data_IF_077702986374
#
_entry.id   IF_077702986374
#
_cell.length_a   1.000
_cell.length_b   1.000
_cell.length_c   1.000
_cell.angle_alpha   90.00
_cell.angle_beta   90.00
_cell.angle_gamma   90.00
#
_symmetry.space_group_name_H-M   'P 1'
#
loop_
_entity.id
_entity.type
_entity.pdbx_description
1 polymer ?
#
# COMPACT_ATOMS: atom_id res chain seq x y z
N UNK A 1 34.75 13.80 9.53
CA UNK A 1 33.97 12.30 10.00
C UNK A 1 34.73 11.32 8.53
N UNK A 2 34.74 10.19 9.01
CA UNK A 2 35.26 9.65 7.75
C UNK A 2 33.93 8.28 8.05
N UNK A 3 33.84 7.73 6.70
CA UNK A 3 32.93 6.60 6.38
C UNK A 3 32.95 5.44 6.79
N UNK A 4 34.31 4.35 6.99
CA UNK A 4 35.07 3.60 7.66
C UNK A 4 35.28 3.66 9.46
N UNK A 5 35.21 4.68 9.51
CA UNK A 5 34.78 5.05 11.45
C UNK A 5 33.82 4.48 11.50
N UNK A 6 32.33 5.28 10.50
CA UNK A 6 30.96 4.98 11.08
C UNK A 6 30.79 3.31 10.82
N UNK A 7 30.96 2.89 9.84
CA UNK A 7 30.67 1.59 9.37
C UNK A 7 31.82 0.66 10.63
N UNK A 8 32.50 0.94 11.01
CA UNK A 8 33.60 -0.08 11.74
C UNK A 8 32.39 0.51 13.09
N UNK A 9 32.45 1.31 13.52
CA UNK A 9 31.29 1.39 14.79
C UNK A 9 30.03 0.69 14.69
N UNK A 10 29.26 1.14 13.12
CA UNK A 10 28.19 0.06 13.70
C UNK A 10 28.33 -1.26 13.48
N UNK A 11 29.02 -1.94 12.80
CA UNK A 11 30.21 -3.17 12.84
C UNK A 11 30.16 -3.77 13.93
N UNK A 12 30.58 -3.17 15.17
CA UNK A 12 30.98 -3.53 16.55
C UNK A 12 30.04 -3.17 16.99
N UNK A 13 28.60 -3.54 17.18
CA UNK A 13 27.11 -3.29 17.90
C UNK A 13 27.02 -1.39 18.49
N UNK A 14 27.99 -0.79 17.74
CA UNK A 14 28.14 1.05 18.45
C UNK A 14 26.65 1.49 18.08
N UNK A 15 26.23 2.79 18.80
CA UNK A 15 24.94 3.16 18.31
C UNK A 15 25.95 4.66 17.53
N UNK A 16 25.05 5.05 16.60
CA UNK A 16 25.98 6.06 15.62
C UNK A 16 25.09 7.06 16.17
N UNK A 17 25.50 8.27 15.85
CA UNK A 17 25.24 9.39 16.42
C UNK A 17 24.33 10.14 15.23
N UNK A 18 23.29 11.03 15.78
CA UNK A 18 22.59 12.26 14.86
C UNK A 18 24.07 12.79 13.70
N UNK A 19 24.73 12.98 14.36
CA UNK A 19 25.77 13.46 13.16
C UNK A 19 26.30 12.58 13.02
N UNK A 20 26.46 11.76 12.74
CA UNK A 20 26.94 10.03 11.53
C UNK A 20 26.12 10.11 10.84
N UNK A 21 25.05 10.05 10.97
CA UNK A 21 23.99 9.45 10.53
C UNK A 21 24.02 10.80 9.42
N UNK A 22 23.40 11.94 9.81
CA UNK A 22 23.24 13.22 9.25
C UNK A 22 24.69 13.68 7.81
N UNK A 23 25.45 13.03 8.08
CA UNK A 23 26.55 12.88 7.59
C UNK A 23 26.25 11.64 6.70
N UNK A 24 26.44 10.85 6.72
CA UNK A 24 26.82 9.59 6.35
C UNK A 24 25.39 9.72 4.63
N UNK A 25 23.96 10.51 5.09
CA UNK A 25 22.86 10.44 4.06
C UNK A 25 23.38 11.43 3.20
N UNK A 26 24.01 12.99 3.65
CA UNK A 26 24.00 13.67 2.76
C UNK A 26 25.07 13.58 1.71
N UNK A 27 26.29 13.29 2.34
CA UNK A 27 27.32 12.86 1.43
C UNK A 27 27.09 11.30 0.27
N UNK A 28 26.41 10.70 1.09
CA UNK A 28 26.00 10.14 -0.07
C UNK A 28 25.00 10.27 -1.44
N UNK A 29 23.98 10.66 -0.92
CA UNK A 29 23.40 11.75 -1.71
C UNK A 29 23.67 12.44 -2.93
N UNK A 30 24.85 13.38 -2.62
CA UNK A 30 25.27 14.31 -3.22
C UNK A 30 26.75 13.39 -4.18
N UNK A 31 26.90 11.83 -3.73
CA UNK A 31 27.94 11.23 -4.65
C UNK A 31 29.18 11.08 -3.66
N UNK A 32 29.46 11.75 -2.94
CA UNK A 32 30.86 11.54 -2.18
C UNK A 32 31.13 10.62 -1.56
N UNK A 33 30.22 9.56 -1.18
CA UNK A 33 30.53 8.33 -0.39
C UNK A 33 30.14 7.47 -1.51
N UNK A 34 30.74 6.57 -2.23
CA UNK A 34 30.97 5.19 -2.90
C UNK A 34 29.84 4.15 -2.70
N UNK A 35 29.11 3.31 -3.56
CA UNK A 35 27.88 2.38 -3.15
C UNK A 35 28.48 1.49 -1.97
N UNK A 36 29.76 0.83 -2.43
CA UNK A 36 30.80 0.40 -1.97
C UNK A 36 30.51 0.38 -0.64
N UNK A 37 31.11 1.28 -0.10
CA UNK A 37 30.97 1.86 1.32
C UNK A 37 29.32 1.52 1.80
N UNK A 38 28.86 2.06 1.61
CA UNK A 38 27.35 2.23 1.92
C UNK A 38 26.12 0.84 2.53
N UNK A 39 26.65 0.28 0.71
CA UNK A 39 26.56 -1.47 1.19
C UNK A 39 26.83 -2.17 2.48
N UNK A 40 28.02 -1.68 2.78
CA UNK A 40 28.75 -2.40 3.79
C UNK A 40 28.41 -1.77 5.44
N UNK A 41 28.08 -0.32 5.42
CA UNK A 41 26.73 -0.03 6.54
C UNK A 41 25.56 -0.82 6.59
N UNK A 42 24.71 -0.71 5.09
CA UNK A 42 23.61 -1.36 5.02
C UNK A 42 24.08 -2.58 5.65
N UNK A 43 24.10 -3.63 5.53
CA UNK A 43 25.00 -4.72 5.86
C UNK A 43 25.17 -4.95 7.52
N UNK A 44 25.88 -3.70 8.04
CA UNK A 44 26.16 -3.82 9.27
C UNK A 44 24.97 -3.74 10.12
N UNK A 45 24.02 -2.45 9.61
CA UNK A 45 22.78 -2.35 10.16
C UNK A 45 21.48 -3.41 9.75
N UNK A 46 21.76 -4.36 8.93
CA UNK A 46 21.34 -5.53 8.97
C UNK A 46 21.60 -6.31 9.56
N UNK A 47 22.64 -6.31 10.91
CA UNK A 47 22.97 -7.35 11.90
C UNK A 47 22.91 -6.32 12.77
N UNK A 48 22.98 -5.88 12.92
CA UNK A 48 23.31 -4.89 14.26
C UNK A 48 22.03 -4.33 14.76
N UNK A 49 21.40 -3.97 13.69
CA UNK A 49 19.93 -3.01 14.12
C UNK A 49 20.11 -1.75 14.56
N UNK A 50 19.24 -0.72 14.54
CA UNK A 50 19.25 0.28 14.77
C UNK A 50 18.46 0.97 16.25
N UNK A 51 18.63 1.35 17.48
CA UNK A 51 17.87 1.92 18.22
C UNK A 51 16.52 3.11 17.53
N UNK A 52 15.52 3.43 18.28
CA UNK A 52 14.66 4.30 17.95
C UNK A 52 15.18 5.66 18.02
N UNK A 53 16.83 6.13 18.28
CA UNK A 53 16.77 7.53 18.13
C UNK A 53 17.29 7.73 16.65
N UNK A 54 18.68 6.44 16.63
CA UNK A 54 18.86 5.95 15.31
C UNK A 54 17.96 5.71 14.15
N UNK A 55 16.70 5.37 14.15
CA UNK A 55 15.98 5.18 13.21
C UNK A 55 15.46 6.77 13.17
N UNK A 56 14.74 6.95 13.81
CA UNK A 56 14.17 8.25 14.01
C UNK A 56 15.20 9.49 13.45
N UNK A 57 16.44 9.47 13.74
CA UNK A 57 17.55 9.95 12.66
C UNK A 57 18.13 10.02 11.80
N UNK A 58 17.92 8.90 11.31
CA UNK A 58 18.00 7.73 9.71
C UNK A 58 17.03 8.16 9.16
N UNK A 59 15.50 8.49 9.51
CA UNK A 59 14.41 8.70 8.73
C UNK A 59 14.67 10.41 8.49
N UNK A 60 14.96 11.36 9.65
CA UNK A 60 14.75 12.51 9.41
C UNK A 60 16.11 13.12 8.39
N UNK A 61 16.80 12.13 8.47
CA UNK A 61 18.01 12.82 7.57
C UNK A 61 17.99 12.29 5.67
N UNK A 62 16.63 11.05 5.76
CA UNK A 62 16.42 11.02 4.29
C UNK A 62 15.27 12.05 4.01
N UNK A 63 14.46 12.23 4.99
CA UNK A 63 13.26 13.85 5.24
C UNK A 63 14.04 14.91 4.17
N UNK A 64 15.34 15.06 5.11
CA UNK A 64 16.06 16.70 4.77
C UNK A 64 16.77 16.50 3.53
N UNK A 65 17.03 15.30 3.08
CA UNK A 65 17.96 14.96 1.68
C UNK A 65 17.43 16.03 0.64
N UNK A 66 15.99 16.31 0.78
CA UNK A 66 14.96 16.43 -0.82
C UNK A 66 14.35 17.37 -0.18
N UNK A 67 12.83 17.51 -0.81
CA UNK A 67 11.89 18.64 -0.56
C UNK A 67 11.12 18.24 0.21
N UNK A 68 10.85 18.91 1.25
CA UNK A 68 9.40 18.62 2.00
C UNK A 68 8.03 19.39 1.77
N UNK A 69 7.07 19.12 1.57
CA UNK A 69 5.80 19.09 0.61
C UNK A 69 4.74 19.92 2.42
N UNK A 70 5.32 21.40 2.08
CA UNK A 70 4.44 22.26 3.08
C UNK A 70 2.96 22.37 2.67
N UNK A 71 1.41 21.68 3.78
CA UNK A 71 0.42 20.83 3.54
C UNK A 71 -0.60 22.15 4.74
N UNK A 72 0.02 23.36 5.25
CA UNK A 72 -0.13 24.03 6.19
C UNK A 72 -1.46 25.27 5.60
N UNK A 73 -1.53 25.26 4.09
CA UNK A 73 -2.78 25.57 3.37
C UNK A 73 -3.84 25.21 3.52
N UNK A 74 -3.83 23.63 3.93
CA UNK A 74 -5.12 22.63 3.96
C UNK A 74 -5.62 22.63 5.07
N UNK A 75 -6.65 23.18 5.84
CA UNK A 75 -7.49 23.16 7.26
C UNK A 75 -7.87 21.60 7.30
N UNK A 76 -7.42 22.12 8.86
CA UNK A 76 -7.62 20.27 9.49
C UNK A 76 -6.78 19.69 9.92
N UNK A 77 -6.32 17.99 10.36
CA UNK A 77 -5.72 17.45 10.49
C UNK A 77 -5.42 16.43 9.24
N UNK A 78 -4.53 16.74 8.55
CA UNK A 78 -4.46 15.95 7.50
C UNK A 78 -3.57 14.76 7.81
N UNK A 79 -4.78 13.40 6.99
CA UNK A 79 -4.39 12.01 7.44
C UNK A 79 -3.88 11.24 5.93
N UNK A 80 -2.76 10.78 6.27
CA UNK A 80 -2.64 9.43 4.94
C UNK A 80 -2.47 8.39 5.84
N UNK A 81 -2.67 7.49 4.38
CA UNK A 81 -2.48 5.95 4.90
C UNK A 81 -1.36 5.44 4.09
N UNK A 82 -0.55 4.44 4.36
CA UNK A 82 0.34 3.80 3.98
C UNK A 82 0.06 2.28 4.09
N UNK A 83 0.40 1.42 3.22
CA UNK A 83 0.67 -0.15 3.22
C UNK A 83 1.88 -0.39 2.69
N UNK A 84 2.24 -1.67 3.31
CA UNK A 84 3.76 -2.39 2.69
C UNK A 84 3.62 -3.05 1.65
N UNK A 85 2.40 -3.49 1.12
CA UNK A 85 2.07 -3.45 -0.16
C UNK A 85 1.25 -5.14 0.04
N UNK A 86 0.50 -5.52 -1.37
CA UNK A 86 0.17 -6.71 -1.46
C UNK A 86 -0.65 -6.51 -2.27
N UNK A 87 -1.55 -7.71 -2.65
CA UNK A 87 -1.39 -8.76 -3.95
C UNK A 87 -3.67 -8.13 -3.28
N UNK A 88 -4.29 -7.27 -4.63
CA UNK A 88 -5.54 -7.05 -4.30
C UNK A 88 -5.90 -5.80 -3.23
N UNK A 89 -4.75 -5.48 -2.78
CA UNK A 89 -5.06 -4.20 -1.70
C UNK A 89 -5.78 -2.87 -2.38
N UNK A 90 -7.09 -3.04 -2.56
CA UNK A 90 -7.78 -2.24 -2.99
C UNK A 90 -8.09 -0.87 -1.97
N UNK A 91 -7.63 -1.02 -0.86
CA UNK A 91 -7.92 -0.43 0.27
C UNK A 91 -8.37 0.89 0.24
N UNK A 92 -7.02 1.37 -0.71
CA UNK A 92 -6.90 3.16 -0.55
C UNK A 92 -8.16 3.87 -1.68
N UNK A 93 -8.35 3.14 -2.76
CA UNK A 93 -9.53 3.41 -3.56
C UNK A 93 -11.07 3.19 -2.93
N UNK A 94 -11.09 2.84 -2.07
CA UNK A 94 -12.60 2.88 -0.43
C UNK A 94 -12.28 4.22 0.46
N UNK A 95 -10.88 3.72 1.27
CA UNK A 95 -10.73 4.92 2.47
C UNK A 95 -10.93 6.19 1.93
N UNK A 96 -10.31 6.42 0.64
CA UNK A 96 -9.80 8.09 0.48
C UNK A 96 -11.45 8.92 0.57
N UNK A 97 -12.31 8.40 -0.71
CA UNK A 97 -13.44 8.78 -0.18
C UNK A 97 -14.66 8.67 1.12
N UNK A 98 -14.49 7.24 1.68
CA UNK A 98 -14.83 6.57 2.72
C UNK A 98 -14.42 7.95 4.03
N UNK A 99 -13.52 8.58 4.18
CA UNK A 99 -13.07 8.82 5.25
C UNK A 99 -13.44 10.49 4.80
N UNK A 100 -13.33 10.99 3.56
CA UNK A 100 -13.66 12.52 3.27
C UNK A 100 -14.87 12.82 3.49
N UNK A 101 -15.85 11.46 3.05
CA UNK A 101 -17.37 11.75 3.48
C UNK A 101 -17.64 11.95 4.95
N UNK A 102 -16.33 12.08 5.38
CA UNK A 102 -16.50 12.63 7.20
C UNK A 102 -15.64 13.89 7.71
N UNK A 103 -15.34 14.67 6.36
CA UNK A 103 -14.44 15.88 7.06
C UNK A 103 -13.29 15.39 7.05
N UNK A 104 -12.80 14.43 6.96
CA UNK A 104 -11.70 14.06 7.19
C UNK A 104 -10.70 14.69 5.70
N UNK A 105 -9.55 15.34 6.15
CA UNK A 105 -8.69 15.98 4.72
C UNK A 105 -7.83 15.17 4.59
N UNK A 106 -8.09 14.11 3.47
CA UNK A 106 -6.94 12.89 2.53
C UNK A 106 -6.08 13.82 1.47
N UNK A 107 -4.75 14.29 2.15
CA UNK A 107 -3.90 14.34 1.20
C UNK A 107 -2.78 13.31 0.96
N UNK A 108 -3.27 12.90 -0.20
CA UNK A 108 -2.66 11.69 -0.74
C UNK A 108 -1.22 11.59 -1.32
N UNK A 109 -0.50 10.63 -1.36
CA UNK A 109 0.71 10.89 -2.35
C UNK A 109 0.43 9.46 -2.55
N UNK A 110 0.69 8.89 -3.79
CA UNK A 110 0.53 7.66 -4.16
C UNK A 110 1.74 7.13 -5.12
N UNK A 111 1.96 5.85 -5.18
CA UNK A 111 3.26 5.24 -6.01
C UNK A 111 2.50 4.58 -7.35
N UNK A 112 3.07 4.14 -8.44
CA UNK A 112 2.89 3.09 -9.53
C UNK A 112 3.43 2.08 -8.92
N UNK A 113 2.36 1.22 -9.54
CA UNK A 113 3.34 -0.77 -8.90
C UNK A 113 4.38 -1.08 -9.76
N UNK A 114 5.45 -1.79 -9.18
CA UNK A 114 6.60 -2.74 -9.44
C UNK A 114 6.47 -4.24 -9.02
N UNK A 115 6.33 -4.80 -10.01
CA UNK A 115 6.19 -6.39 -9.90
C UNK A 115 5.10 -6.41 -9.43
N UNK A 116 4.90 -7.04 -8.62
CA UNK A 116 3.48 -8.19 -8.62
C UNK A 116 2.14 -7.23 -7.65
N UNK A 117 2.77 -6.29 -7.15
CA UNK A 117 1.86 -5.31 -6.31
C UNK A 117 1.45 -4.39 -7.41
N UNK A 118 -0.02 -3.99 -7.62
CA UNK A 118 -0.46 -3.09 -8.19
C UNK A 118 -0.59 -1.50 -7.29
N UNK A 119 -0.53 -0.44 -7.92
CA UNK A 119 -0.21 0.80 -7.67
C UNK A 119 -1.71 1.47 -7.73
N UNK A 120 -1.91 2.14 -6.35
CA UNK A 120 -3.42 2.86 -6.37
C UNK A 120 -3.52 4.08 -7.93
N UNK A 121 -2.12 4.50 -8.49
CA UNK A 121 -2.46 5.29 -9.64
C UNK A 121 -2.28 4.84 -10.72
N UNK A 122 -2.25 3.40 -11.04
CA UNK A 122 -2.27 2.53 -12.28
C UNK A 122 -3.81 2.16 -11.95
N UNK A 123 -4.20 1.82 -10.41
CA UNK A 123 -5.78 1.56 -11.22
C UNK A 123 -6.52 2.96 -10.94
N UNK A 124 -6.07 3.75 -10.66
CA UNK A 124 -6.94 5.32 -10.80
C UNK A 124 -6.94 5.42 -12.74
N UNK A 125 -6.27 5.03 -13.20
CA UNK A 125 -6.01 5.65 -14.24
C UNK A 125 -6.99 4.72 -15.35
N UNK A 126 -7.45 3.64 -14.44
CA UNK A 126 -8.68 2.55 -15.46
C UNK A 126 -9.81 3.88 -15.78
N UNK A 127 -9.61 4.64 -14.47
CA UNK A 127 -11.11 5.53 -15.19
C UNK A 127 -10.22 6.55 -15.94
N UNK A 128 -11.00 6.67 -17.48
CA UNK A 128 -10.93 7.38 -18.65
C UNK A 128 -11.03 8.89 -18.08
N UNK A 129 -9.95 9.64 -18.69
CA UNK A 129 -9.45 11.19 -18.07
C UNK A 129 -8.70 11.22 -16.96
N UNK A 130 -8.83 10.75 -16.03
CA UNK A 130 -8.25 10.67 -14.35
C UNK A 130 -6.68 11.25 -14.56
N UNK A 131 -6.13 11.82 -13.83
CA UNK A 131 -4.72 12.42 -14.11
C UNK A 131 -4.29 12.84 -12.25
N UNK A 132 -3.30 12.38 -12.19
CA UNK A 132 -2.41 12.79 -10.82
C UNK A 132 -1.25 13.96 -10.69
N UNK A 133 -1.22 14.71 -12.07
CA UNK A 133 -0.67 15.62 -12.31
C UNK A 133 -1.35 16.90 -11.85
N UNK A 134 -1.22 17.45 -10.48
CA UNK A 134 -1.95 18.46 -10.01
C UNK A 134 -0.23 19.54 -10.01
N UNK A 135 -1.15 20.93 -9.58
CA UNK A 135 -0.02 22.04 -9.36
C UNK A 135 -0.39 21.99 -7.85
N UNK A 136 0.67 22.58 -7.12
CA UNK A 136 0.15 22.54 -5.62
C UNK A 136 -1.07 23.10 -5.34
N UNK A 137 -1.14 24.30 -5.27
CA UNK A 137 -2.59 25.15 -5.78
C UNK A 137 -3.81 24.37 -5.77
N UNK A 138 -4.02 23.77 -7.02
CA UNK A 138 -5.02 22.84 -7.03
C UNK A 138 -5.08 21.67 -6.11
N UNK A 139 -3.92 20.83 -6.21
CA UNK A 139 -4.11 19.91 -4.43
C UNK A 139 -4.51 20.50 -3.50
N UNK A 140 -4.21 21.88 -2.90
CA UNK A 140 -4.62 22.41 -1.81
C UNK A 140 -6.25 22.49 -1.78
N UNK A 141 -6.21 23.64 -3.02
CA UNK A 141 -7.97 23.96 -3.42
C UNK A 141 -8.96 22.49 -3.34
N UNK A 142 -8.33 21.92 -3.59
CA UNK A 142 -9.51 20.05 -3.67
C UNK A 142 -9.67 19.65 -2.30
N UNK A 143 -8.12 19.47 -1.44
CA UNK A 143 -8.73 19.05 -0.50
C UNK A 143 -9.40 20.23 0.82
N UNK A 144 -9.31 20.97 0.69
CA UNK A 144 -10.16 22.24 1.46
C UNK A 144 -11.77 22.08 0.96
N UNK A 145 -11.43 22.19 -0.16
CA UNK A 145 -12.85 22.33 -1.11
C UNK A 145 -14.00 20.81 -0.97
N UNK A 146 -13.02 19.73 -1.13
CA UNK A 146 -14.04 18.39 -1.28
C UNK A 146 -12.98 17.34 -0.58
N UNK A 147 -12.01 17.75 0.46
CA UNK A 147 -11.37 16.90 1.43
C UNK A 147 -10.66 15.54 0.93
N UNK A 148 -10.67 15.59 -0.60
CA UNK A 148 -9.61 14.10 -0.84
C UNK A 148 -8.72 14.79 -2.15
N UNK A 149 -7.46 14.06 -2.48
CA UNK A 149 -7.09 14.67 -3.78
C UNK A 149 -5.83 13.27 -3.58
N UNK A 150 -5.91 12.77 -4.74
CA UNK A 150 -4.09 11.66 -4.80
C UNK A 150 -3.55 12.13 -5.65
N UNK A 151 -2.60 12.50 -5.60
CA UNK A 151 -1.30 13.05 -6.63
C UNK A 151 0.25 11.95 -6.77
N UNK A 152 0.69 12.12 -8.04
CA UNK A 152 1.69 11.22 -7.86
C UNK A 152 2.41 11.69 -6.49
N UNK A 153 3.81 10.64 -7.02
CA UNK A 153 4.71 11.03 -6.01
C UNK A 153 5.78 12.41 -7.01
N UNK A 154 5.50 13.40 -7.13
CA UNK A 154 5.61 14.44 -7.76
C UNK A 154 7.85 14.97 -7.24
N UNK A 155 8.27 15.65 -7.74
CA UNK A 155 9.78 16.43 -7.25
C UNK A 155 10.84 15.35 -6.65
N UNK A 156 11.39 15.86 -6.18
CA UNK A 156 13.01 15.35 -5.38
C UNK A 156 12.64 14.88 -3.84
N UNK A 157 11.54 14.51 -3.86
CA UNK A 157 11.17 14.01 -2.46
C UNK A 157 12.21 12.96 -2.07
N UNK A 158 12.84 12.92 -0.60
CA UNK A 158 13.58 12.09 -0.20
C UNK A 158 15.13 10.81 -1.09
N UNK A 159 15.56 11.94 -1.93
CA UNK A 159 16.44 11.27 -3.02
C UNK A 159 17.65 10.23 -2.41
N UNK A 160 17.92 10.51 -1.29
CA UNK A 160 18.58 9.56 -0.16
C UNK A 160 17.69 8.18 -0.26
N UNK A 161 16.48 8.53 0.34
CA UNK A 161 15.65 6.83 0.40
C UNK A 161 15.79 6.14 -1.09
N UNK A 162 15.63 7.12 -2.35
CA UNK A 162 15.55 6.29 -3.81
C UNK A 162 16.85 5.74 -3.91
N UNK A 163 17.94 6.15 -3.71
CA UNK A 163 19.41 5.78 -3.77
C UNK A 163 19.69 4.38 -2.61
N UNK A 164 19.34 4.59 -1.58
CA UNK A 164 19.36 3.58 -0.47
C UNK A 164 18.71 2.45 -0.91
N UNK A 165 17.21 2.21 -1.25
CA UNK A 165 16.17 1.21 -2.03
C UNK A 165 16.90 0.93 -3.27
N UNK A 166 17.24 1.36 -4.16
CA UNK A 166 18.18 1.27 -5.07
C UNK A 166 19.39 -0.17 -5.17
N UNK A 167 19.82 0.34 -3.47
CA UNK A 167 21.37 -0.39 -3.31
C UNK A 167 21.29 -1.55 -2.62
N UNK A 168 19.68 -1.14 -2.06
CA UNK A 168 19.56 -2.27 -0.96
C UNK A 168 18.84 -3.75 -1.68
N UNK A 169 18.08 -3.28 -2.81
CA UNK A 169 17.81 -4.13 -3.85
C UNK A 169 18.48 -5.03 -4.55
N UNK A 170 19.83 -4.69 -4.61
CA UNK A 170 21.07 -5.29 -5.67
C UNK A 170 21.97 -5.88 -4.52
N UNK A 171 21.64 -5.58 -2.94
CA UNK A 171 22.71 -5.99 -1.97
C UNK A 171 22.09 -6.72 -0.90
N UNK A 172 21.04 -7.75 -1.13
CA UNK A 172 20.14 -8.08 -0.36
C UNK A 172 20.08 -7.79 1.33
N UNK A 173 19.71 -6.08 1.32
CA UNK A 173 19.74 -5.51 2.64
C UNK A 173 18.28 -4.83 2.27
N UNK A 174 17.27 -5.39 1.52
CA UNK A 174 16.16 -4.76 1.94
C UNK A 174 15.17 -5.38 3.25
N UNK A 175 15.21 -6.58 3.25
CA UNK A 175 14.91 -6.98 4.99
C UNK A 175 15.63 -6.64 6.12
N UNK A 176 15.20 -5.40 6.42
CA UNK A 176 15.80 -4.74 7.74
C UNK A 176 15.07 -3.92 7.92
N UNK A 177 14.31 -3.90 9.41
CA UNK A 177 13.17 -3.41 9.80
C UNK A 177 13.71 -1.76 10.10
N UNK A 178 14.58 -1.27 10.30
CA UNK A 178 15.25 -0.31 10.68
C UNK A 178 15.27 0.63 9.48
N UNK A 179 16.01 -0.08 8.41
CA UNK A 179 16.05 0.51 6.68
C UNK A 179 14.11 0.85 6.14
N UNK A 180 13.37 -0.26 6.23
CA UNK A 180 12.25 0.16 5.84
C UNK A 180 11.44 0.68 6.85
N UNK A 181 11.52 0.78 7.99
CA UNK A 181 10.76 1.43 8.75
C UNK A 181 11.37 3.45 8.43
N UNK A 182 12.58 3.24 8.42
CA UNK A 182 13.10 4.77 7.89
C UNK A 182 12.55 4.86 6.95
N UNK A 183 12.55 4.17 5.45
CA UNK A 183 12.67 4.28 4.03
C UNK A 183 11.02 4.94 3.90
N UNK A 184 9.74 4.19 4.73
CA UNK A 184 8.65 4.23 4.04
C UNK A 184 8.07 5.40 5.47
N UNK A 185 8.48 5.38 6.37
CA UNK A 185 8.29 6.93 7.41
C UNK A 185 9.01 7.71 6.59
N UNK A 186 10.30 8.01 6.40
CA UNK A 186 10.37 9.36 5.33
C UNK A 186 9.90 9.94 4.31
N UNK A 187 9.47 9.25 3.51
CA UNK A 187 8.36 9.49 2.27
C UNK A 187 7.30 9.89 2.81
N UNK A 188 6.51 9.30 3.94
CA UNK A 188 4.90 10.24 4.49
C UNK A 188 5.61 11.16 5.42
N UNK A 189 6.51 11.72 6.06
CA UNK A 189 6.96 12.84 6.60
C UNK A 189 7.03 13.86 5.85
N UNK A 190 7.90 13.16 4.82
CA UNK A 190 8.21 14.78 3.59
C UNK A 190 7.13 14.91 2.78
N UNK A 191 6.30 13.90 2.58
CA UNK A 191 4.58 14.32 2.23
C UNK A 191 3.97 15.00 2.94
N UNK A 192 3.90 15.64 4.18
CA UNK A 192 3.76 16.69 4.85
C UNK A 192 1.85 16.07 5.81
N UNK A 193 2.05 14.93 5.98
CA UNK A 193 0.86 14.47 6.73
C UNK A 193 1.26 14.83 7.75
N UNK A 194 -0.10 15.36 8.94
CA UNK A 194 -0.04 15.34 10.48
C UNK A 194 -0.14 14.14 11.01
N UNK A 195 -1.09 13.24 10.74
CA UNK A 195 -1.23 11.93 11.14
C UNK A 195 -1.05 10.75 9.94
N UNK A 196 -0.68 9.88 10.45
CA UNK A 196 -0.36 8.42 9.42
C UNK A 196 -0.63 6.92 10.04
N UNK A 197 -1.87 6.67 9.15
CA UNK A 197 -2.70 5.37 8.92
C UNK A 197 -1.85 4.35 8.75
N UNK A 198 -0.92 3.18 9.04
CA UNK A 198 -0.25 2.53 8.95
C UNK A 198 -1.18 0.87 8.88
N UNK A 199 -0.78 0.46 7.71
CA UNK A 199 -1.38 -0.91 7.03
C UNK A 199 -0.03 -2.21 6.65
N UNK A 200 0.52 -2.82 8.02
CA UNK A 200 1.57 -3.80 8.07
C UNK A 200 1.40 -5.16 7.50
N UNK A 201 1.47 -5.35 6.55
CA UNK A 201 1.05 -6.85 5.88
C UNK A 201 1.74 -7.62 6.65
N UNK A 202 1.32 -9.14 6.76
CA UNK A 202 1.86 -10.42 7.08
C UNK A 202 1.41 -11.63 6.46
N UNK A 203 2.14 -12.31 6.56
CA UNK A 203 1.73 -13.66 5.45
C UNK A 203 2.60 -13.91 4.36
N UNK A 204 1.97 -14.88 3.46
CA UNK A 204 3.07 -15.09 2.55
C UNK A 204 3.05 -14.01 1.26
N UNK A 205 2.32 -13.22 1.10
CA UNK A 205 2.14 -12.07 0.36
C UNK A 205 2.80 -10.90 0.94
N UNK A 206 3.05 -10.86 2.33
CA UNK A 206 3.32 -9.64 2.82
C UNK A 206 5.09 -9.43 2.45
N UNK A 207 5.80 -8.65 3.57
CA UNK A 207 7.07 -8.12 3.23
C UNK A 207 7.57 -8.94 4.25
N UNK A 208 6.95 -8.91 5.58
CA UNK A 208 7.13 -9.68 7.12
C UNK A 208 6.33 -10.84 6.52
N UNK A 209 6.78 -12.31 7.16
CA UNK A 209 6.19 -13.43 6.98
C UNK A 209 5.68 -13.57 7.81
N UNK A 210 5.94 -13.19 9.06
CA UNK A 210 5.61 -13.51 10.66
C UNK A 210 4.81 -12.85 11.20
N UNK A 211 3.99 -12.37 12.04
CA UNK A 211 3.27 -11.52 12.70
C UNK A 211 4.06 -10.99 13.61
N UNK A 212 5.03 -11.89 14.14
CA UNK A 212 5.95 -11.00 15.17
C UNK A 212 7.12 -9.66 14.82
N UNK A 213 7.55 -10.54 13.35
CA UNK A 213 8.33 -9.31 12.42
C UNK A 213 6.98 -8.07 11.81
N UNK A 214 5.74 -8.47 11.89
CA UNK A 214 5.05 -7.34 11.54
C UNK A 214 4.81 -6.26 12.52
N UNK A 215 4.67 -7.32 13.84
CA UNK A 215 4.23 -6.25 15.06
C UNK A 215 5.85 -5.38 15.28
N UNK A 216 6.65 -5.67 14.82
CA UNK A 216 8.30 -4.94 15.19
C UNK A 216 8.00 -3.84 14.33
N UNK A 217 8.35 -4.05 12.87
CA UNK A 217 8.23 -3.02 11.87
C UNK A 217 7.24 -2.06 12.36
N UNK A 218 5.84 -2.46 12.84
CA UNK A 218 4.92 -1.43 13.28
C UNK A 218 4.91 -0.54 14.15
N UNK A 219 5.54 -1.55 15.02
CA UNK A 219 6.21 -0.42 16.62
C UNK A 219 7.16 0.37 16.29
N UNK A 220 8.55 -0.13 15.35
CA UNK A 220 8.86 0.78 15.00
C UNK A 220 8.84 1.59 14.09
N UNK A 221 8.16 1.77 13.46
CA UNK A 221 7.23 3.37 11.91
C UNK A 221 6.29 3.89 13.18
N UNK A 222 5.48 3.03 14.53
CA UNK A 222 4.74 4.11 15.18
C UNK A 222 5.45 5.46 16.15
N UNK A 223 6.79 4.51 16.70
CA UNK A 223 7.70 5.44 17.45
C UNK A 223 8.66 6.29 16.42
N UNK A 224 8.71 5.86 15.03
CA UNK A 224 9.84 6.85 14.69
C UNK A 224 8.77 8.38 13.98
N UNK A 225 7.22 7.55 14.22
CA UNK A 225 6.23 8.91 13.81
C UNK A 225 6.07 9.97 15.19
N UNK A 226 5.64 9.08 16.08
CA UNK A 226 5.52 9.89 17.27
C UNK A 226 6.62 10.71 18.04
N UNK A 227 7.91 10.18 17.19
CA UNK A 227 9.30 10.81 17.84
C UNK A 227 9.89 12.26 16.97
N UNK A 228 9.21 12.51 15.83
CA UNK A 228 9.00 13.27 14.88
C UNK A 228 8.00 13.93 14.84
N UNK A 229 6.50 13.57 15.86
CA UNK A 229 5.69 14.75 16.13
C UNK A 229 4.69 14.24 15.43
N UNK A 230 4.25 13.38 14.54
CA UNK A 230 3.19 13.15 13.63
C UNK A 230 2.19 12.15 14.67
N UNK A 231 1.45 11.98 14.36
CA UNK A 231 0.25 10.78 15.31
C UNK A 231 0.34 9.65 14.19
N UNK A 232 0.61 8.74 14.99
CA UNK A 232 0.73 7.23 14.24
C UNK A 232 0.01 6.58 14.81
N UNK A 233 -1.00 5.44 14.15
CA UNK A 233 -1.03 4.19 14.16
C UNK A 233 -1.49 2.99 13.25
N UNK A 234 -1.03 1.93 13.31
CA UNK A 234 -1.10 0.45 12.79
C UNK A 234 -1.64 -0.25 12.95
N UNK A 235 -1.95 -1.09 11.66
CA UNK A 235 -2.47 -2.50 11.92
C UNK A 235 -1.97 -3.49 11.16
N UNK A 236 -1.80 -4.46 11.78
CA UNK A 236 -1.32 -5.87 11.32
C UNK A 236 -2.45 -7.32 10.70
N UNK A 237 -2.22 -6.80 9.21
CA UNK A 237 -3.34 -7.50 8.57
C UNK A 237 -3.16 -8.45 7.64
N UNK A 238 -3.90 -9.43 7.18
CA UNK A 238 -3.47 -10.67 6.51
C UNK A 238 -3.35 -10.50 5.39
N UNK A 239 -2.14 -11.18 4.64
CA UNK A 239 -1.81 -11.09 3.01
C UNK A 239 -1.40 -12.80 2.46
N UNK A 240 -2.05 -13.19 3.40
CA UNK A 240 -1.44 -15.26 3.33
C UNK A 240 -2.21 -15.21 1.66
N UNK A 241 -3.36 -14.63 1.87
CA UNK A 241 -4.35 -14.60 0.57
C UNK A 241 -4.27 -13.39 0.26
N UNK A 242 -4.90 -13.24 -1.16
CA UNK A 242 -4.91 -12.11 -1.58
C UNK A 242 -6.46 -11.25 -0.84
N UNK A 243 -6.10 -10.12 -0.99
CA UNK A 243 -7.36 -9.35 -0.16
C UNK A 243 -8.58 -8.71 -1.21
N UNK A 244 -9.89 -9.19 -0.85
CA UNK A 244 -11.00 -8.85 -1.64
C UNK A 244 -10.88 -10.22 -3.04
N UNK A 245 -11.62 -10.24 -4.02
CA UNK A 245 -11.53 -10.56 -5.05
C UNK A 245 -10.74 -10.77 -6.28
N UNK A 246 -11.09 -9.11 -6.69
CA UNK A 246 -10.15 -8.51 -7.80
C UNK A 246 -8.77 -8.20 -7.80
N UNK A 247 -7.75 -8.74 -8.41
CA UNK A 247 -6.36 -8.69 -8.75
C UNK A 247 -6.43 -7.97 -10.20
N UNK A 248 -6.13 -7.03 -10.09
CA UNK A 248 -5.49 -5.95 -11.36
C UNK A 248 -5.54 -4.43 -11.12
N UNK A 249 -6.25 -3.68 -12.17
CA UNK A 249 -6.26 -2.21 -12.42
C UNK A 249 -8.43 -1.95 -12.40
N UNK A 250 -8.56 -1.91 -13.74
CA UNK A 250 -9.90 -1.66 -13.98
C UNK A 250 -11.70 -2.72 -12.83
N UNK A 251 -10.44 -4.04 -12.87
CA UNK A 251 -11.19 -4.76 -11.88
C UNK A 251 -11.67 -4.40 -10.04
N UNK A 252 -9.84 -3.73 -9.80
CA UNK A 252 -10.38 -3.16 -8.65
C UNK A 252 -10.79 -2.07 -8.40
N UNK A 253 -11.01 -1.10 -9.32
CA UNK A 253 -11.95 0.08 -9.32
C UNK A 253 -13.34 -0.12 -9.40
N UNK A 254 -13.83 -1.10 -10.60
CA UNK A 254 -15.12 -1.80 -9.92
C UNK A 254 -15.63 -2.58 -8.49
N UNK A 255 -14.39 -3.06 -8.22
CA UNK A 255 -14.62 -4.38 -6.49
C UNK A 255 -15.09 -2.29 -5.35
N UNK A 256 -13.81 -1.85 -5.77
CA UNK A 256 -14.03 -0.42 -4.89
C UNK A 256 -15.66 -0.14 -5.03
N UNK A 257 -15.73 0.15 -6.40
CA UNK A 257 -17.11 1.03 -6.34
C UNK A 257 -18.05 -0.17 -5.35
N UNK A 258 -18.36 -0.95 -5.84
CA UNK A 258 -19.22 -2.25 -4.78
C UNK A 258 -19.01 -2.02 -3.49
N UNK A 259 -17.93 -1.80 -2.81
CA UNK A 259 -17.74 -1.91 -1.70
C UNK A 259 -17.96 -0.69 -1.06
N UNK A 260 -17.86 0.80 -1.62
CA UNK A 260 -18.64 2.30 -1.60
C UNK A 260 -20.35 1.63 -1.32
N UNK A 261 -21.08 0.48 -2.18
CA UNK A 261 -22.49 1.12 -2.39
C UNK A 261 -22.78 -0.25 -1.21
N UNK A 262 -21.83 -0.89 -0.33
CA UNK A 262 -22.30 -1.89 1.00
C UNK A 262 -21.91 -2.90 0.36
N UNK A 263 -22.11 -3.40 -0.86
CA UNK A 263 -21.97 -4.54 -1.78
C UNK A 263 -20.44 -5.36 -2.08
N UNK A 264 -19.72 -5.06 -1.77
CA UNK A 264 -18.38 -5.12 -1.42
C UNK A 264 -17.87 -6.92 -1.21
N UNK A 265 -16.28 -7.12 -0.68
CA UNK A 265 -15.98 -8.29 -0.33
C UNK A 265 -15.81 -8.05 1.35
N UNK A 266 -16.72 -8.90 2.12
CA UNK A 266 -16.47 -8.70 3.44
C UNK A 266 -15.05 -8.29 4.20
N UNK A 267 -14.00 -9.06 3.82
CA UNK A 267 -12.28 -9.21 3.95
C UNK A 267 -11.72 -7.44 3.72
N UNK A 268 -12.29 -7.17 2.61
CA UNK A 268 -12.04 -5.56 1.94
C UNK A 268 -12.59 -4.67 2.86
N UNK A 269 -14.07 -4.96 3.20
CA UNK A 269 -14.96 -4.17 3.86
C UNK A 269 -14.49 -4.00 5.24
N UNK A 270 -14.46 -5.12 6.08
CA UNK A 270 -14.01 -5.31 7.40
C UNK A 270 -12.53 -4.60 7.37
N UNK A 271 -11.39 -4.76 6.38
CA UNK A 271 -10.48 -3.62 6.86
C UNK A 271 -10.36 -2.23 6.81
N UNK A 272 -10.96 -1.97 5.45
CA UNK A 272 -11.14 -0.53 5.42
C UNK A 272 -12.02 0.37 6.39
N UNK A 273 -13.21 -0.53 7.14
CA UNK A 273 -13.39 -0.07 8.00
C UNK A 273 -12.33 -0.20 9.49
N UNK A 274 -11.49 -0.62 9.54
CA UNK A 274 -10.33 -1.14 10.42
C UNK A 274 -9.45 0.44 10.25
N UNK A 275 -9.17 0.21 9.06
CA UNK A 275 -8.12 1.73 8.72
C UNK A 275 -9.02 2.86 8.84
N UNK A 276 -10.22 3.43 8.40
CA UNK A 276 -10.60 4.09 8.43
C UNK A 276 -11.46 4.76 10.04
N UNK A 277 -11.46 3.88 10.68
CA UNK A 277 -11.97 4.34 11.67
C UNK A 277 -10.34 4.65 12.85
N UNK A 278 -9.47 4.16 12.48
CA UNK A 278 -8.04 5.05 13.23
C UNK A 278 -7.94 6.43 12.17
N UNK A 279 -8.16 6.57 11.23
CA UNK A 279 -7.99 7.83 10.61
C UNK A 279 -8.61 8.68 10.89
N UNK A 280 -9.99 8.42 11.07
CA UNK A 280 -11.47 9.29 11.65
C UNK A 280 -10.62 9.96 12.81
N UNK A 281 -10.08 8.84 14.04
CA UNK A 281 -9.56 9.41 15.52
C UNK A 281 -8.94 10.50 14.85
N UNK A 282 -7.42 9.79 14.63
CA UNK A 282 -6.69 10.71 14.11
C UNK A 282 -7.05 11.99 13.74
N UNK A 283 -7.53 12.20 12.74
CA UNK A 283 -8.28 13.41 12.34
C UNK A 283 -8.97 14.29 13.37
N UNK A 284 -9.42 13.48 14.72
CA UNK A 284 -10.35 13.94 15.84
C UNK A 284 -11.44 14.25 15.12
N UNK A 285 -12.29 13.62 14.34
CA UNK A 285 -13.78 13.27 14.12
C UNK A 285 -14.17 12.24 14.69
N UNK A 286 -13.48 11.45 15.22
CA UNK A 286 -14.38 11.06 16.34
C UNK A 286 -13.45 10.95 17.91
N UNK A 287 -14.29 10.42 18.71
CA UNK A 287 -13.56 10.27 19.66
C UNK A 287 -12.94 8.94 20.52
N UNK A 288 -13.68 7.98 19.41
CA UNK A 288 -12.50 6.65 19.76
C UNK A 288 -13.02 5.75 18.37
N UNK A 289 -12.41 4.84 18.76
CA UNK A 289 -12.48 3.68 16.97
C UNK A 289 -14.39 2.88 17.19
N UNK A 290 -15.03 3.00 18.25
CA UNK A 290 -16.16 2.76 17.79
C UNK A 290 -17.30 3.55 17.38
N UNK A 291 -16.84 5.26 17.85
CA UNK A 291 -17.76 5.72 17.27
C UNK A 291 -17.46 5.90 15.85
N UNK A 292 -16.09 6.04 15.53
CA UNK A 292 -15.25 6.21 13.77
C UNK A 292 -16.33 4.99 13.02
N UNK A 293 -16.30 4.19 13.56
CA UNK A 293 -16.72 2.92 12.88
C UNK A 293 -18.24 3.07 12.36
N UNK A 294 -18.90 3.70 13.50
CA UNK A 294 -19.93 3.73 13.38
C UNK A 294 -20.33 5.12 12.55
N UNK A 295 -19.76 6.00 12.31
CA UNK A 295 -19.91 7.14 10.97
C UNK A 295 -19.81 6.70 9.97
N UNK A 296 -18.37 5.62 9.77
CA UNK A 296 -18.47 4.74 8.42
C UNK A 296 -19.15 4.17 7.46
N UNK A 297 -20.00 3.53 8.41
CA UNK A 297 -21.05 2.63 7.89
C UNK A 297 -21.98 3.29 8.07
N UNK A 298 -22.35 4.25 8.85
CA UNK A 298 -23.38 5.43 8.23
C UNK A 298 -23.12 6.09 6.26
N UNK A 299 -21.93 6.73 6.52
CA UNK A 299 -21.86 7.53 5.55
C UNK A 299 -21.62 6.19 4.03
N UNK A 300 -21.34 4.66 4.04
CA UNK A 300 -20.99 4.10 3.22
C UNK A 300 -22.75 3.74 3.09
N UNK A 301 -23.51 3.36 4.28
CA UNK A 301 -25.36 3.23 3.88
C UNK A 301 -25.97 4.20 2.93
N UNK A 302 -25.82 5.45 3.37
CA UNK A 302 -26.26 6.94 2.90
C UNK A 302 -25.79 7.46 1.43
N UNK A 303 -24.96 6.39 1.22
CA UNK A 303 -24.48 6.63 -0.32
C UNK A 303 -23.37 7.90 -0.65
N UNK A 304 -23.03 8.65 0.91
CA UNK A 304 -22.27 10.15 0.88
C UNK A 304 -20.55 9.49 0.42
N UNK A 305 -20.38 8.32 0.87
CA UNK A 305 -18.95 7.79 0.45
C UNK A 305 -18.91 7.55 -1.22
N UNK A 306 -19.78 6.87 -1.81
CA UNK A 306 -19.85 6.47 -3.17
C UNK A 306 -20.04 8.08 -3.98
N UNK A 307 -20.93 8.97 -3.55
CA UNK A 307 -20.79 10.30 -4.21
C UNK A 307 -19.64 11.39 -3.89
N UNK A 308 -18.74 11.14 -2.97
CA UNK A 308 -17.55 11.64 -2.34
C UNK A 308 -16.38 11.24 -4.05
N UNK A 309 -16.91 9.68 -3.55
CA UNK A 309 -15.66 9.32 -5.03
C UNK A 309 -15.97 9.28 -6.42
N UNK A 310 -17.44 10.06 -6.93
CA UNK A 310 -17.30 10.42 -8.02
C UNK A 310 -17.08 11.51 -8.53
N UNK A 311 -17.22 12.62 -6.84
CA UNK A 311 -17.08 13.90 -7.00
C UNK A 311 -14.94 13.65 -7.36
N UNK A 312 -14.03 12.80 -6.65
CA UNK A 312 -13.05 12.80 -6.57
C UNK A 312 -12.49 12.76 -7.56
N UNK A 313 -13.16 11.89 -9.07
CA UNK A 313 -13.23 11.23 -10.13
C UNK A 313 -13.00 12.36 -11.15
N UNK A 314 -14.02 13.12 -10.65
CA UNK A 314 -14.54 13.91 -11.62
C UNK A 314 -13.32 15.34 -11.55
N UNK A 315 -12.64 15.72 -10.21
CA UNK A 315 -12.20 16.50 -10.11
C UNK A 315 -10.69 16.49 -9.97
N UNK A 316 -10.45 15.45 -10.57
CA UNK A 316 -9.35 15.00 -11.43
C UNK A 316 -9.46 14.92 -12.40
N UNK A 317 -10.23 15.16 -13.43
CA UNK A 317 -10.69 14.69 -14.99
C UNK A 317 -10.91 13.75 -15.00
N UNK A 318 -11.19 12.86 -14.16
CA UNK A 318 -11.98 11.26 -14.45
C UNK A 318 -13.45 11.28 -15.08
N UNK A 319 -13.98 10.76 -15.93
CA UNK A 319 -15.39 10.09 -16.11
C UNK A 319 -16.05 9.60 -14.75
N UNK A 320 -16.51 10.55 -13.81
CA UNK A 320 -17.30 9.92 -12.15
C UNK A 320 -18.64 8.98 -12.88
N UNK A 321 -19.19 8.99 -14.01
CA UNK A 321 -20.20 8.29 -14.61
C UNK A 321 -20.03 7.00 -14.38
N UNK A 322 -18.77 6.58 -14.24
CA UNK A 322 -18.25 4.84 -14.32
C UNK A 322 -18.80 4.80 -12.90
N UNK A 323 -19.16 5.25 -12.01
CA UNK A 323 -19.95 4.86 -10.65
C UNK A 323 -21.32 4.31 -10.42
N UNK A 324 -21.82 5.11 -11.69
CA UNK A 324 -23.22 4.64 -11.93
C UNK A 324 -23.62 3.22 -12.65
N UNK A 325 -22.25 3.26 -13.94
CA UNK A 325 -22.13 2.58 -15.10
C UNK A 325 -20.57 2.25 -15.32
N UNK A 326 -20.48 1.01 -14.37
CA UNK A 326 -18.85 0.59 -14.14
C UNK A 326 -18.80 -0.41 -15.50
N UNK A 327 -19.10 -0.82 -16.32
CA UNK A 327 -18.97 -1.58 -17.36
C UNK A 327 -18.03 -0.75 -18.38
N UNK A 328 -18.46 0.54 -18.14
CA UNK A 328 -17.62 1.95 -18.90
C UNK A 328 -15.86 1.71 -18.77
N UNK A 329 -15.72 0.80 -17.78
CA UNK A 329 -14.22 0.62 -17.37
C UNK A 329 -13.68 -0.34 -18.61
N UNK A 330 -12.30 -0.28 -18.97
CA UNK A 330 -11.49 -1.22 -19.42
C UNK A 330 -12.04 -2.75 -19.51
N UNK A 331 -12.64 -2.87 -20.42
CA UNK A 331 -13.12 -4.86 -20.61
C UNK A 331 -12.25 -5.62 -21.10
N UNK A 332 -11.54 -6.69 -20.81
CA UNK A 332 -10.81 -7.39 -21.20
C UNK A 332 -11.38 -8.39 -22.31
N UNK A 333 -10.93 -8.60 -23.58
CA UNK A 333 -11.50 -9.49 -24.77
C UNK A 333 -12.21 -11.12 -24.19
N UNK A 334 -11.14 -11.64 -23.37
CA UNK A 334 -11.55 -12.73 -23.00
C UNK A 334 -11.75 -13.11 -21.38
N UNK A 335 -12.77 -13.90 -21.21
CA UNK A 335 -13.01 -14.51 -19.93
C UNK A 335 -12.93 -15.74 -19.37
N UNK A 336 -11.98 -16.13 -19.00
CA UNK A 336 -11.69 -17.64 -18.77
C UNK A 336 -11.96 -18.37 -17.50
N UNK A 337 -12.21 -19.16 -17.89
CA UNK A 337 -12.53 -19.74 -15.95
C UNK A 337 -11.42 -21.02 -16.07
N UNK A 338 -11.28 -20.67 -14.44
CA UNK A 338 -9.91 -22.01 -14.30
C UNK A 338 -11.05 -22.99 -12.79
N UNK A 339 -11.35 -23.75 -13.64
CA UNK A 339 -11.97 -25.00 -12.71
C UNK A 339 -10.85 -25.55 -11.93
N UNK A 340 -11.87 -26.01 -10.85
CA UNK A 340 -11.26 -26.90 -9.82
C UNK A 340 -10.65 -28.30 -9.90
N UNK A 341 -9.72 -28.62 -9.94
CA UNK A 341 -9.30 -29.79 -10.30
C UNK A 341 -9.99 -31.41 -9.93
N UNK A 342 -9.85 -31.05 -7.96
CA UNK A 342 -10.40 -31.68 -6.95
C UNK A 342 -11.35 -30.79 -6.27
N UNK A 343 -12.06 -31.38 -5.34
CA UNK A 343 -13.04 -31.28 -4.07
C UNK A 343 -12.76 -30.98 -3.31
N UNK A 344 -13.22 -30.45 -2.35
CA UNK A 344 -12.92 -29.95 -0.74
C UNK A 344 -13.01 -28.44 -0.82
N UNK A 345 -12.14 -28.62 0.24
CA UNK A 345 -12.22 -26.63 0.69
C UNK A 345 -10.45 -26.48 0.05
N UNK A 346 -11.01 -24.78 -0.51
CA UNK A 346 -9.28 -23.90 -0.40
C UNK A 346 -8.54 -23.68 0.77
N UNK A 347 -7.35 -24.39 0.63
CA UNK A 347 -6.97 -24.40 2.09
C UNK A 347 -5.56 -23.35 2.33
N UNK A 348 -4.92 -23.15 0.66
CA UNK A 348 -3.99 -22.16 0.85
C UNK A 348 -4.27 -21.22 -0.89
N UNK A 349 -4.04 -19.89 -0.67
CA UNK A 349 -4.24 -19.11 -1.83
C UNK A 349 -2.50 -18.40 -1.62
N UNK A 350 -1.47 -18.48 -2.33
CA UNK A 350 -0.14 -17.97 -2.31
C UNK A 350 0.02 -16.69 -2.87
N UNK A 351 -0.71 -15.48 -2.19
CA UNK A 351 -1.34 -14.16 -2.86
C UNK A 351 -0.11 -13.51 -3.89
N UNK A 352 1.25 -13.44 -3.60
CA UNK A 352 2.39 -12.93 -4.44
C UNK A 352 2.54 -13.83 -5.30
N UNK A 353 2.11 -15.35 -5.71
CA UNK A 353 2.27 -15.46 -6.61
C UNK A 353 1.34 -15.71 -7.71
N UNK A 354 -0.13 -15.25 -7.14
CA UNK A 354 -1.32 -14.94 -7.95
C UNK A 354 -0.89 -13.45 -8.22
N UNK A 355 -0.53 -12.27 -7.59
CA UNK A 355 -0.12 -11.50 -8.04
C UNK A 355 0.75 -11.56 -9.39
N UNK A 356 1.82 -12.62 -9.34
CA UNK A 356 2.67 -12.57 -10.38
C UNK A 356 1.54 -13.16 -11.52
N UNK A 357 0.74 -13.97 -11.46
CA UNK A 357 0.19 -14.52 -12.53
C UNK A 357 -0.83 -13.39 -13.28
N UNK A 358 -1.53 -12.48 -11.87
CA UNK A 358 -2.10 -11.28 -12.91
C UNK A 358 -1.06 -10.55 -13.54
N UNK A 359 0.28 -9.74 -12.65
CA UNK A 359 1.77 -8.93 -13.90
C UNK A 359 1.87 -9.79 -15.24
N UNK A 360 1.81 -11.51 -15.07
CA UNK A 360 2.11 -12.30 -16.59
C UNK A 360 0.73 -11.55 -17.67
N UNK A 361 -0.21 -11.57 -17.19
CA UNK A 361 -1.61 -10.70 -18.10
C UNK A 361 -1.22 -9.66 -18.31
N UNK A 362 -0.58 -8.66 -18.28
CA UNK A 362 -0.26 -7.44 -18.12
C UNK A 362 -0.93 -6.38 -16.95
N UNK A 363 -1.35 -6.68 -16.66
CA UNK A 363 -2.24 -6.15 -15.39
C UNK A 363 -0.52 -5.31 -14.17
N UNK A 364 0.47 -5.69 -14.56
CA UNK A 364 1.37 -4.93 -13.74
C UNK A 364 2.62 -4.77 -14.68
N UNK A 365 3.49 -4.36 -14.11
CA UNK A 365 5.25 -4.13 -14.95
C UNK A 365 6.61 -4.90 -14.04
N UNK A 366 6.96 -5.54 -14.76
CA UNK A 366 8.49 -6.10 -14.77
C UNK A 366 9.14 -5.10 -14.55
N UNK A 367 9.71 -3.88 -15.77
CA UNK A 367 10.43 -3.34 -15.72
C UNK A 367 9.78 -1.24 -15.59
N UNK A 368 10.14 -0.37 -14.91
CA UNK A 368 9.78 0.55 -15.38
C UNK A 368 8.75 1.70 -16.61
N UNK A 369 9.59 1.02 -17.64
CA UNK A 369 9.20 1.18 -19.04
C UNK A 369 8.21 0.49 -19.40
N UNK A 370 7.87 -0.66 -18.65
CA UNK A 370 6.72 -1.48 -19.20
C UNK A 370 5.45 -0.37 -19.54
N UNK A 371 4.52 -0.97 -20.16
CA UNK A 371 2.98 -0.65 -19.99
C UNK A 371 1.97 -1.39 -19.40
N UNK A 372 1.25 -1.14 -18.66
CA UNK A 372 0.29 -1.96 -18.49
C UNK A 372 -1.18 -1.80 -19.14
N UNK A 373 -1.48 -3.29 -19.40
CA UNK A 373 -3.13 -3.45 -19.33
C UNK A 373 -4.00 -3.20 -18.56
N UNK A 374 -5.09 -1.80 -18.67
CA UNK A 374 -5.88 -1.96 -17.22
C UNK A 374 -6.92 -2.47 -17.29
N UNK A 375 -7.38 -3.39 -18.57
CA UNK A 375 -8.41 -4.26 -18.49
C UNK A 375 -8.19 -5.89 -17.90
N UNK A 376 -7.08 -6.08 -17.29
CA UNK A 376 -6.53 -7.99 -17.78
C UNK A 376 -6.38 -8.14 -16.37
N UNK A 377 -6.31 -8.91 -15.55
CA UNK A 377 -6.18 -9.48 -13.86
C UNK A 377 -6.70 -10.80 -14.21
N UNK A 378 -7.54 -11.15 -12.72
CA UNK A 378 -7.79 -11.92 -11.94
C UNK A 378 -9.17 -11.67 -11.39
N UNK A 379 -10.18 -12.38 -11.17
CA UNK A 379 -11.28 -12.66 -10.17
C UNK A 379 -11.50 -13.96 -9.21
N UNK A 380 -11.23 -13.79 -8.52
CA UNK A 380 -11.55 -15.05 -7.25
C UNK A 380 -12.66 -15.44 -7.33
N UNK A 381 -12.71 -16.62 -7.31
CA UNK A 381 -13.99 -17.31 -6.93
C UNK A 381 -14.21 -17.56 -5.90
N UNK A 382 -13.34 -18.15 -4.88
CA UNK A 382 -13.03 -18.67 -3.91
C UNK A 382 -12.16 -18.04 -3.25
N UNK A 383 -11.93 -18.14 -1.52
CA UNK A 383 -11.13 -17.63 -0.62
C UNK A 383 -10.55 -18.93 0.71
N UNK A 384 -9.44 -18.68 0.61
CA UNK A 384 -9.74 -19.64 1.94
C UNK A 384 -10.27 -19.97 2.95
N UNK A 385 -10.80 -21.65 3.20
CA UNK A 385 -12.00 -21.88 3.92
C UNK A 385 -13.48 -22.43 3.12
N UNK A 386 -13.45 -21.75 1.77
CA UNK A 386 -14.90 -21.97 0.84
C UNK A 386 -14.52 -23.25 0.49
N UNK A 387 -15.68 -24.24 0.40
CA UNK A 387 -15.60 -25.14 -0.14
C UNK A 387 -16.04 -25.17 -1.97
N UNK A 388 -15.28 -26.30 -2.40
CA UNK A 388 -15.16 -26.06 -3.90
C UNK A 388 -15.41 -27.91 -4.18
N UNK A 389 -16.26 -28.05 -5.58
CA UNK A 389 -16.29 -28.55 -6.67
C UNK A 389 -15.59 -28.88 -7.47
N UNK A 390 -15.14 -30.20 -8.02
CA UNK A 390 -15.09 -30.24 -9.38
C UNK A 390 -15.47 -29.55 -10.52
N UNK A 391 -14.73 -28.85 -11.42
CA UNK A 391 -15.21 -28.24 -12.88
C UNK A 391 -16.07 -26.63 -11.92
N UNK A 392 -16.22 -26.56 -10.68
CA UNK A 392 -16.64 -25.10 -10.19
C UNK A 392 -15.42 -24.34 -10.27
N UNK A 393 -15.80 -22.84 -10.75
CA UNK A 393 -14.46 -22.10 -11.02
C UNK A 393 -13.62 -21.51 -9.60
N UNK A 394 -12.43 -22.10 -9.31
CA UNK A 394 -11.34 -20.90 -8.61
C UNK A 394 -11.30 -19.72 -8.88
N UNK A 395 -10.89 -19.41 -10.23
CA UNK A 395 -10.21 -17.61 -10.75
C UNK A 395 -11.28 -18.09 -11.95
N UNK A 396 -11.36 -16.49 -12.38
CA UNK A 396 -11.98 -16.26 -13.67
C UNK A 396 -10.90 -15.18 -13.96
N UNK A 397 -9.85 -15.68 -15.47
CA UNK A 397 -8.77 -14.91 -15.97
C UNK A 397 -9.59 -13.80 -17.07
N UNK A 398 -8.97 -12.49 -17.03
CA UNK A 398 -9.87 -11.47 -17.80
C UNK A 398 -8.26 -11.38 -18.35
N UNK A 399 -8.36 -11.59 -19.96
CA UNK A 399 -6.93 -11.39 -20.37
C UNK A 399 -7.36 -11.11 -21.79
N UNK A 400 -6.63 -9.94 -23.07
CA UNK A 400 -6.97 -9.78 -24.10
C UNK A 400 -5.81 -10.78 -25.48
N UNK A 401 -5.31 -11.93 -24.90
CA UNK A 401 -4.94 -12.56 -25.24
C UNK A 401 -5.08 -14.19 -25.12
N UNK A 402 -5.34 -15.31 -25.91
CA UNK A 402 -6.49 -16.32 -25.68
C UNK A 402 -5.81 -16.99 -25.14
N UNK A 403 -3.95 -17.07 -25.68
CA UNK A 403 -3.33 -18.19 -24.69
C UNK A 403 -2.92 -17.37 -23.23
N UNK A 404 -3.15 -18.56 -22.20
CA UNK A 404 -3.17 -17.88 -20.87
C UNK A 404 -2.36 -19.40 -19.96
N UNK A 405 -1.78 -19.80 -20.75
CA UNK A 405 -1.94 -21.49 -20.88
C UNK A 405 -0.53 -21.47 -18.99
N UNK A 406 0.32 -20.54 -18.90
CA UNK A 406 1.31 -20.24 -18.07
C UNK A 406 0.65 -19.57 -17.15
N UNK A 407 -0.56 -18.69 -17.33
CA UNK A 407 -0.95 -18.23 -15.97
C UNK A 407 -1.97 -19.23 -15.65
N UNK A 408 -2.66 -20.24 -16.26
CA UNK A 408 -3.64 -21.31 -15.59
C UNK A 408 -2.90 -22.32 -14.67
N UNK A 409 -1.03 -22.70 -15.02
CA UNK A 409 -0.25 -23.26 -14.21
C UNK A 409 0.10 -22.63 -12.93
N UNK A 410 0.47 -21.19 -13.59
CA UNK A 410 0.69 -20.62 -12.07
C UNK A 410 -0.57 -20.81 -11.12
N UNK A 411 -1.36 -20.44 -11.25
CA UNK A 411 -2.84 -20.36 -10.42
C UNK A 411 -3.31 -21.79 -9.92
N UNK A 412 -3.12 -23.01 -10.57
CA UNK A 412 -2.96 -24.16 -9.82
C UNK A 412 -1.77 -24.54 -8.81
N UNK A 413 -0.29 -24.16 -9.44
CA UNK A 413 0.38 -24.45 -8.69
C UNK A 413 0.09 -23.64 -7.08
N UNK A 414 -0.47 -22.12 -7.12
CA UNK A 414 -0.72 -21.67 -6.12
C UNK A 414 -1.96 -21.36 -5.84
N UNK A 415 -2.93 -22.18 -5.63
CA UNK A 415 -3.91 -22.66 -4.70
C UNK A 415 -4.37 -24.30 -4.69
N UNK A 416 -4.26 -24.78 -3.21
CA UNK A 416 -4.28 -25.98 -2.24
C UNK A 416 -5.85 -25.56 -2.47
N UNK A 417 -6.26 -27.19 -2.38
CA UNK A 417 -7.43 -28.06 -1.91
C UNK A 417 -7.04 -29.02 -0.99
N UNK A 418 -7.62 -28.86 -0.12
CA UNK A 418 -7.53 -29.95 0.85
C UNK A 418 -9.33 -30.45 1.81
N UNK A 419 -9.14 -31.71 2.74
CA UNK A 419 -10.38 -31.78 3.33
C UNK A 419 -10.70 -31.19 4.06
N UNK A 420 -9.96 -30.26 5.29
CA UNK A 420 -10.24 -28.69 5.71
C UNK A 420 -9.45 -27.51 5.26
N UNK A 421 -9.80 -27.07 6.01
CA UNK A 421 -9.29 -25.50 5.93
C UNK A 421 -9.68 -24.53 6.90
N UNK A 422 -8.85 -23.87 7.39
CA UNK A 422 -9.12 -22.85 8.56
C UNK A 422 -8.89 -21.42 7.55
N UNK A 423 -10.05 -20.62 7.92
CA UNK A 423 -10.27 -18.85 7.37
C UNK A 423 -8.99 -18.39 8.01
N UNK A 424 -8.10 -17.76 7.61
CA UNK A 424 -7.13 -17.10 8.26
C UNK A 424 -8.17 -15.78 9.10
N UNK A 425 -7.76 -15.55 10.21
CA UNK A 425 -7.34 -14.03 10.61
C UNK A 425 -7.45 -12.78 9.61
N UNK A 426 -8.20 -11.67 9.66
CA UNK A 426 -8.18 -10.76 8.77
C UNK A 426 -7.05 -9.92 9.91
N UNK A 427 -7.28 -9.73 10.87
CA UNK A 427 -6.91 -8.17 11.43
C UNK A 427 -6.46 -9.16 12.48
N UNK A 428 -5.19 -8.86 12.81
CA UNK A 428 -3.95 -9.71 13.73
C UNK A 428 -4.00 -8.63 15.09
N UNK A 429 -3.92 -7.85 14.79
CA UNK A 429 -3.47 -6.72 15.76
C UNK A 429 -3.52 -5.20 15.43
N UNK A 430 -3.85 -4.53 16.23
CA UNK A 430 -3.60 -2.78 15.84
C UNK A 430 -3.01 -2.08 17.14
N UNK A 431 -2.29 -1.38 17.13
CA UNK A 431 -0.94 -0.53 17.48
C UNK A 431 -1.21 0.81 17.41
N UNK A 432 -1.72 1.41 18.52
CA UNK A 432 -1.62 3.32 19.22
C UNK A 432 -0.49 4.00 19.57
N UNK A 433 0.26 2.75 20.08
CA UNK A 433 1.42 2.91 20.51
C UNK A 433 3.04 3.01 20.65
#
# INVERSE_FOLDING_TARGET
MRMVDIISKKRDGHELTTEEINFFIKEYTVGNIPDYQVSALLMAIYFEDMTDQERAAMTMAMVNSGETIDLSAIHGIKVDKHSTGGVGDTTTLVLAPLVAALDVPVAKMSGRGLGHTGGTIDKLEAVKGFHVELTKDDFVELVNRDKVAVIGQSGNLTPADKKLYALRDVTGTVDSIPLIASSIMSKKIAAGADAICLDVKTGAGAFMKTDEEAENLAKAMVRIGHNVGRKTMAVISDMSQPLGYAIGNALEVKEAIDTLKGEGPEDLTELVLVLGSQMVVLANQAENLEEAREKLIAVMKNGKALQKFKQFLENQGGDGSIVDAPEKLPQAKYQIEVPAKDEGFVSEIVADEIGIAAMILGAGRATKEDEIDLAVGLMLRKKVGDAVKIGEPLVTIFSNREDVEAVKTKIYENIRISDEAKTPTLVHKIITE
#
